data_IF_558050784245
#
_entry.id   IF_558050784245
#
_cell.length_a   1.000
_cell.length_b   1.000
_cell.length_c   1.000
_cell.angle_alpha   90.00
_cell.angle_beta   90.00
_cell.angle_gamma   90.00
#
_symmetry.space_group_name_H-M   'P 1'
#
loop_
_entity.id
_entity.type
_entity.pdbx_description
1 polymer ?
#
# COMPACT_ATOMS: atom_id res chain seq x y z
N UNK A 1 4.18 -8.36 -22.78
CA UNK A 1 3.51 -9.19 -21.33
C UNK A 1 4.14 -9.94 -20.19
N UNK A 2 4.41 -9.67 -18.94
CA UNK A 2 4.94 -10.30 -18.20
C UNK A 2 4.76 -11.59 -17.80
N UNK A 3 4.96 -12.81 -17.67
CA UNK A 3 4.52 -14.17 -18.00
C UNK A 3 4.20 -14.40 -16.85
N UNK A 4 2.72 -14.97 -16.11
CA UNK A 4 2.33 -15.38 -14.99
C UNK A 4 2.18 -16.39 -14.83
N UNK A 5 3.67 -17.15 -13.42
CA UNK A 5 3.76 -18.54 -12.94
C UNK A 5 3.58 -18.53 -11.43
N UNK A 6 3.95 -20.03 -11.39
CA UNK A 6 3.98 -20.11 -9.72
C UNK A 6 4.23 -19.05 -9.09
N UNK A 7 5.70 -18.80 -9.07
CA UNK A 7 6.33 -18.11 -7.84
C UNK A 7 5.60 -16.43 -8.50
N UNK A 8 5.05 -15.87 -9.35
CA UNK A 8 3.98 -14.87 -9.53
C UNK A 8 2.82 -15.13 -8.78
N UNK A 9 2.49 -16.03 -8.57
CA UNK A 9 1.38 -16.01 -7.33
C UNK A 9 1.30 -15.93 -6.08
N UNK A 10 2.63 -17.00 -5.83
CA UNK A 10 3.30 -16.50 -4.36
C UNK A 10 3.48 -15.01 -3.82
N UNK A 11 4.23 -14.67 -5.13
CA UNK A 11 4.46 -13.31 -4.76
C UNK A 11 3.34 -12.14 -4.88
N UNK A 12 2.04 -12.57 -5.59
CA UNK A 12 1.08 -11.87 -5.23
C UNK A 12 0.56 -11.94 -3.90
N UNK A 13 0.76 -13.23 -3.49
CA UNK A 13 -0.30 -13.80 -2.22
C UNK A 13 0.51 -12.89 -0.92
N UNK A 14 1.74 -13.04 -1.26
CA UNK A 14 2.64 -12.48 0.07
C UNK A 14 2.47 -11.13 0.06
N UNK A 15 2.14 -10.40 -1.08
CA UNK A 15 1.87 -8.84 -1.00
C UNK A 15 0.91 -8.49 -0.89
N UNK A 16 -0.13 -9.22 -1.21
CA UNK A 16 -1.95 -8.91 -0.87
C UNK A 16 -1.86 -8.81 0.85
N UNK A 17 -1.01 -10.09 1.47
CA UNK A 17 -0.72 -10.63 2.90
C UNK A 17 -0.52 -9.72 3.39
N UNK A 18 0.80 -8.95 3.44
CA UNK A 18 1.46 -7.62 4.07
C UNK A 18 0.56 -6.17 3.96
N UNK A 19 -0.35 -6.23 2.31
CA UNK A 19 -0.84 -5.03 2.27
C UNK A 19 -1.92 -5.05 3.45
N UNK A 20 -2.91 -6.46 3.37
CA UNK A 20 -3.53 -6.27 4.34
C UNK A 20 -3.54 -6.15 6.00
N UNK A 21 -2.80 -6.64 6.08
CA UNK A 21 -2.10 -6.83 7.80
C UNK A 21 -1.83 -4.83 7.91
N UNK A 22 -1.09 -4.67 6.85
CA UNK A 22 -0.69 -3.00 6.82
C UNK A 22 -2.30 -2.08 6.80
N UNK A 23 -3.00 -2.29 6.78
CA UNK A 23 -4.42 -1.43 6.85
C UNK A 23 -5.34 -2.09 8.07
N UNK A 24 -5.21 -3.33 8.38
CA UNK A 24 -5.74 -3.79 9.25
C UNK A 24 -5.06 -3.26 10.80
N UNK A 25 -3.90 -3.09 10.88
CA UNK A 25 -2.84 -2.12 11.77
C UNK A 25 -3.20 -1.24 12.06
N UNK A 26 -3.33 -0.10 10.40
CA UNK A 26 -3.69 0.92 10.58
C UNK A 26 -5.07 1.31 10.91
N UNK A 27 -6.04 0.72 10.93
CA UNK A 27 -7.73 0.47 11.01
C UNK A 27 -7.42 0.77 12.61
N UNK A 28 -6.51 -0.60 13.52
CA UNK A 28 -6.41 -1.08 15.01
C UNK A 28 -6.32 0.25 15.43
N UNK A 29 -4.82 1.33 14.76
CA UNK A 29 -4.45 2.07 15.29
C UNK A 29 -5.69 3.45 14.85
N UNK A 30 -6.10 3.57 14.14
CA UNK A 30 -7.20 4.90 13.94
C UNK A 30 -7.89 4.94 14.89
N UNK A 31 -8.36 3.65 15.18
CA UNK A 31 -9.64 3.46 16.40
C UNK A 31 -8.72 4.05 17.61
N UNK A 32 -7.45 3.45 18.01
CA UNK A 32 -7.02 4.41 19.10
C UNK A 32 -7.02 6.07 19.03
N UNK A 33 -7.60 6.79 18.30
CA UNK A 33 -6.85 7.84 17.64
C UNK A 33 -5.56 8.41 17.44
N UNK A 34 -4.85 7.70 17.11
CA UNK A 34 -3.47 7.98 16.59
C UNK A 34 -3.26 8.47 15.16
N UNK A 35 -4.76 8.47 14.62
CA UNK A 35 -4.60 8.87 13.20
C UNK A 35 -5.86 9.50 13.32
N UNK A 36 -5.75 10.78 12.40
CA UNK A 36 -6.57 11.51 12.82
C UNK A 36 -7.29 11.72 11.60
N UNK A 37 -8.84 12.53 11.22
CA UNK A 37 -9.31 12.84 10.09
C UNK A 37 -10.02 11.86 8.95
N UNK A 38 -10.42 11.81 8.35
CA UNK A 38 -10.85 10.86 7.51
C UNK A 38 -10.00 9.85 6.86
N UNK A 39 -10.29 8.25 6.97
CA UNK A 39 -9.56 6.94 6.61
C UNK A 39 -9.84 6.38 6.06
N UNK A 40 -9.67 5.99 4.90
CA UNK A 40 -10.26 5.19 3.99
C UNK A 40 -9.23 4.06 3.57
N UNK A 41 -9.34 2.52 3.97
CA UNK A 41 -8.93 2.08 3.67
C UNK A 41 -9.17 0.62 2.54
N UNK A 42 -8.07 0.12 1.89
CA UNK A 42 -7.61 -0.42 0.58
C UNK A 42 -8.01 -1.82 0.66
N UNK A 43 -8.75 -2.35 1.93
CA UNK A 43 -8.87 -3.79 2.38
C UNK A 43 -9.89 -4.32 1.25
N UNK A 44 -9.79 -5.39 0.69
CA UNK A 44 -10.30 -6.12 -0.68
C UNK A 44 -10.17 -5.57 -1.74
N UNK A 45 -8.65 -4.73 -1.96
CA UNK A 45 -8.71 -4.35 -3.57
C UNK A 45 -7.08 -4.36 -3.79
N UNK A 46 -6.46 -5.24 -2.67
CA UNK A 46 -5.16 -5.75 -2.64
C UNK A 46 -4.50 -6.61 -4.34
N UNK A 47 -5.61 -7.31 -4.73
CA UNK A 47 -5.45 -7.84 -6.36
C UNK A 47 -5.10 -6.77 -7.07
N UNK A 48 -5.89 -5.77 -6.91
CA UNK A 48 -5.75 -4.88 -8.32
C UNK A 48 -4.22 -4.40 -8.04
N UNK A 49 -3.77 -3.57 -7.08
CA UNK A 49 -3.07 -3.11 -6.95
C UNK A 49 -1.59 -4.11 -7.03
N UNK A 50 -1.39 -5.45 -6.65
CA UNK A 50 -0.64 -6.52 -7.59
C UNK A 50 -0.89 -6.68 -8.63
N UNK A 51 -1.71 -6.81 -9.72
CA UNK A 51 -2.13 -7.10 -10.93
C UNK A 51 -1.54 -5.80 -11.43
N UNK A 52 -1.76 -4.82 -11.05
CA UNK A 52 -1.25 -3.46 -11.79
C UNK A 52 0.21 -3.15 -11.87
N UNK A 53 0.70 -3.43 -10.03
CA UNK A 53 1.78 -3.46 -10.43
C UNK A 53 2.74 -4.77 -11.25
N UNK A 54 2.63 -5.92 -11.36
CA UNK A 54 3.07 -6.79 -12.39
C UNK A 54 3.17 -6.33 -13.75
N UNK A 55 2.04 -5.54 -14.15
CA UNK A 55 2.05 -4.75 -15.42
C UNK A 55 2.74 -3.85 -15.59
N UNK A 56 3.67 -3.54 -14.68
CA UNK A 56 3.74 -1.81 -14.46
C UNK A 56 5.25 -2.35 -14.56
N UNK A 57 5.99 -1.54 -15.40
CA UNK A 57 7.55 -0.75 -15.40
C UNK A 57 7.83 0.06 -14.02
N UNK A 58 8.40 -0.75 -12.92
CA UNK A 58 8.62 0.06 -12.25
C UNK A 58 9.71 1.47 -12.10
N UNK A 59 10.56 1.04 -13.49
CA UNK A 59 11.87 2.16 -13.14
C UNK A 59 11.06 3.09 -13.90
N UNK A 60 10.06 3.06 -14.86
CA UNK A 60 10.00 3.94 -15.71
C UNK A 60 8.45 4.65 -15.87
N UNK A 61 7.19 3.58 -15.17
CA UNK A 61 6.23 4.03 -14.80
C UNK A 61 5.94 5.16 -13.61
N UNK A 62 4.80 5.41 -13.50
CA UNK A 62 4.12 6.04 -12.29
C UNK A 62 2.67 6.43 -12.06
N UNK A 63 2.10 5.98 -10.75
CA UNK A 63 0.99 6.21 -10.45
C UNK A 63 0.08 6.64 -9.77
N UNK A 64 -1.15 7.11 -10.66
CA UNK A 64 -2.11 9.03 -9.83
C UNK A 64 -2.92 7.18 -9.13
N UNK A 65 -3.33 7.79 -7.75
CA UNK A 65 -4.41 7.25 -7.13
C UNK A 65 -5.11 8.22 -6.11
N UNK A 66 -6.39 7.92 -5.58
CA UNK A 66 -7.09 8.45 -5.02
C UNK A 66 -8.01 7.99 -4.15
N UNK A 67 -8.31 8.31 -2.79
CA UNK A 67 -8.54 7.67 -2.06
C UNK A 67 -7.67 5.96 -1.53
N UNK A 68 -8.15 5.59 -0.55
CA UNK A 68 -7.24 4.38 -0.31
C UNK A 68 -6.04 3.85 -0.84
N UNK A 69 -5.43 4.84 -0.61
CA UNK A 69 -4.00 5.14 -1.35
C UNK A 69 -2.46 4.96 -0.22
N UNK A 70 -2.98 4.04 0.66
CA UNK A 70 -2.05 4.47 1.77
C UNK A 70 -1.01 2.69 1.33
N UNK A 71 -1.22 1.87 0.73
CA UNK A 71 -0.32 0.44 0.15
C UNK A 71 0.18 0.69 -1.20
N UNK A 72 -0.37 1.52 -1.98
CA UNK A 72 0.08 1.45 -3.59
C UNK A 72 1.74 2.47 -3.23
N UNK A 73 1.82 3.91 -2.45
CA UNK A 73 3.86 3.62 -2.18
C UNK A 73 4.15 2.70 -1.82
N UNK A 74 3.87 1.98 -0.67
CA UNK A 74 4.54 0.76 -0.36
C UNK A 74 4.92 -0.28 -1.56
N UNK A 75 4.04 -0.80 -2.52
CA UNK A 75 3.86 -1.31 -3.62
C UNK A 75 4.84 -0.66 -4.63
N UNK A 76 5.23 0.56 -4.73
CA UNK A 76 6.02 1.17 -5.69
C UNK A 76 7.54 1.52 -4.85
N UNK A 77 7.55 0.64 -3.88
CA UNK A 77 9.09 1.17 -3.17
C UNK A 77 9.57 1.70 -2.11
N UNK A 78 8.09 2.38 -1.24
CA UNK A 78 8.11 3.60 -0.52
C UNK A 78 8.19 2.49 0.99
N UNK A 79 9.22 3.26 1.80
CA UNK A 79 9.49 2.31 3.07
C UNK A 79 7.73 2.30 3.88
N UNK A 80 7.29 1.24 4.37
CA UNK A 80 5.89 1.31 5.38
C UNK A 80 6.09 2.30 6.00
N UNK A 81 7.30 2.27 7.12
CA UNK A 81 7.34 3.38 8.53
C UNK A 81 7.37 4.88 7.58
N UNK A 82 7.22 4.77 6.68
CA UNK A 82 7.41 6.46 6.34
C UNK A 82 5.64 6.53 6.10
N UNK A 83 5.05 5.48 5.35
CA UNK A 83 3.92 6.06 4.83
C UNK A 83 3.05 6.16 6.46
N UNK A 84 3.18 4.93 7.20
CA UNK A 84 2.74 5.20 8.62
C UNK A 84 2.94 6.84 9.08
N UNK A 85 4.26 7.07 9.59
CA UNK A 85 4.37 8.25 9.97
C UNK A 85 3.73 9.30 9.01
N UNK A 86 3.20 9.47 7.87
CA UNK A 86 2.63 10.67 7.48
C UNK A 86 1.43 10.42 8.38
N UNK A 87 1.00 9.18 8.14
CA UNK A 87 -0.61 9.32 8.91
C UNK A 87 -0.66 9.66 10.29
N UNK A 88 0.40 9.71 10.61
CA UNK A 88 0.19 9.60 11.99
C UNK A 88 0.90 11.29 12.30
N UNK A 89 0.91 12.16 11.01
CA UNK A 89 0.91 13.34 10.77
C UNK A 89 2.71 13.44 11.25
N UNK A 90 3.95 12.75 11.48
CA UNK A 90 5.02 13.14 11.96
C UNK A 90 5.95 13.34 10.65
N UNK A 91 7.23 14.65 11.18
CA UNK A 91 7.79 15.00 10.34
C UNK A 91 8.31 14.08 9.36
N UNK A 92 8.78 12.69 9.63
CA UNK A 92 9.21 11.49 9.14
C UNK A 92 8.47 11.25 8.04
N UNK A 93 7.65 11.07 7.61
CA UNK A 93 6.20 11.24 6.91
C UNK A 93 7.01 11.51 5.44
N UNK A 94 5.92 11.25 4.19
CA UNK A 94 6.83 11.17 2.93
C UNK A 94 5.71 12.23 2.77
N UNK A 95 5.21 13.24 3.27
CA UNK A 95 4.88 14.50 2.92
C UNK A 95 5.19 15.48 4.08
N UNK A 96 5.31 16.44 3.97
CA UNK A 96 5.49 17.57 4.64
C UNK A 96 4.76 18.66 5.14
#
# INVERSE_FOLDING_TARGET
>A
MKKITKETYLSWYEDMLFWRKFEDKLAAVYIQQKVRGFLHLYNGQEAVLAGSLHAMDLSKDKMIAAYRNHVQPIGMGVDPKKVMAELYGKSTGTSQ
#
